data_IF_475100840553
#
_entry.id   IF_475100840553
#
_cell.length_a   1.000
_cell.length_b   1.000
_cell.length_c   1.000
_cell.angle_alpha   90.00
_cell.angle_beta   90.00
_cell.angle_gamma   90.00
#
_symmetry.space_group_name_H-M   'P 1'
#
loop_
_entity.id
_entity.type
_entity.pdbx_description
1 polymer ?
#
# COMPACT_ATOMS: atom_id res chain seq x y z
N UNK A 1 -63.54 -46.58 -12.22
CA UNK A 1 -62.88 -45.38 -11.55
C UNK A 1 -62.07 -44.60 -12.63
N UNK A 2 -61.85 -43.83 -13.35
CA UNK A 2 -60.66 -43.53 -14.33
C UNK A 2 -60.49 -42.11 -13.18
N UNK A 3 -58.64 -42.47 -13.36
CA UNK A 3 -57.79 -41.86 -12.81
C UNK A 3 -56.83 -40.65 -13.54
N UNK A 4 -57.08 -39.73 -13.37
CA UNK A 4 -57.38 -38.96 -14.72
C UNK A 4 -55.48 -38.74 -14.13
N UNK A 5 -54.75 -39.05 -14.91
CA UNK A 5 -53.35 -39.01 -14.98
C UNK A 5 -52.70 -37.31 -15.61
N UNK A 6 -52.87 -36.17 -14.39
CA UNK A 6 -52.24 -34.99 -14.92
C UNK A 6 -50.91 -34.80 -15.24
N UNK A 7 -50.55 -35.04 -16.34
CA UNK A 7 -49.64 -34.67 -16.92
C UNK A 7 -48.73 -33.76 -16.10
N UNK A 8 -47.20 -33.84 -15.80
CA UNK A 8 -46.54 -32.84 -15.14
C UNK A 8 -46.18 -31.19 -15.79
N UNK A 9 -46.80 -30.64 -15.78
CA UNK A 9 -46.43 -28.64 -16.19
C UNK A 9 -45.25 -28.80 -16.58
N UNK A 10 -44.00 -29.07 -17.76
CA UNK A 10 -43.15 -28.88 -17.74
C UNK A 10 -42.54 -27.58 -17.89
N UNK A 11 -42.27 -27.09 -16.71
CA UNK A 11 -41.59 -25.65 -16.46
C UNK A 11 -40.46 -25.04 -17.58
N UNK A 12 -40.92 -24.32 -17.74
CA UNK A 12 -39.73 -23.57 -19.24
C UNK A 12 -38.68 -23.57 -18.78
N UNK A 13 -37.30 -23.94 -19.41
CA UNK A 13 -36.04 -24.09 -19.07
C UNK A 13 -35.65 -22.82 -18.79
N UNK A 14 -35.89 -21.99 -19.56
CA UNK A 14 -35.46 -20.34 -19.34
C UNK A 14 -35.74 -20.00 -17.96
N UNK A 15 -36.76 -20.31 -17.06
CA UNK A 15 -37.08 -19.87 -15.75
C UNK A 15 -35.88 -20.52 -14.93
N UNK A 16 -35.57 -21.89 -15.20
CA UNK A 16 -34.39 -22.03 -14.51
C UNK A 16 -33.17 -21.39 -14.72
N UNK A 17 -32.62 -21.64 -16.20
CA UNK A 17 -31.60 -20.69 -16.18
C UNK A 17 -31.78 -19.23 -15.49
N UNK A 18 -32.60 -18.34 -15.80
CA UNK A 18 -33.36 -16.95 -14.61
C UNK A 18 -32.44 -17.12 -13.31
N UNK A 19 -33.17 -17.76 -12.98
CA UNK A 19 -33.15 -18.28 -11.44
C UNK A 19 -31.80 -18.43 -11.35
N UNK A 20 -31.01 -19.64 -11.85
CA UNK A 20 -29.40 -19.70 -11.68
C UNK A 20 -28.17 -18.77 -11.89
N UNK A 21 -28.72 -17.84 -13.16
CA UNK A 21 -27.90 -16.73 -13.42
C UNK A 21 -27.87 -15.57 -11.80
N UNK A 22 -29.32 -15.37 -11.40
CA UNK A 22 -29.47 -14.31 -10.46
C UNK A 22 -28.52 -14.88 -9.29
N UNK A 23 -28.57 -15.93 -8.84
CA UNK A 23 -28.54 -16.67 -7.50
C UNK A 23 -27.04 -17.24 -7.85
N UNK A 24 -26.25 -16.85 -8.64
CA UNK A 24 -24.19 -16.69 -8.92
C UNK A 24 -24.24 -15.22 -8.74
N UNK A 25 -24.95 -14.62 -9.62
CA UNK A 25 -24.78 -13.32 -9.71
C UNK A 25 -24.80 -12.41 -8.41
N UNK A 26 -25.85 -13.23 -7.34
CA UNK A 26 -25.93 -12.55 -5.78
C UNK A 26 -24.65 -13.20 -5.26
N UNK A 27 -23.96 -14.49 -4.93
CA UNK A 27 -23.45 -15.57 -4.38
C UNK A 27 -21.68 -14.52 -5.24
N UNK A 28 -21.50 -14.19 -6.21
CA UNK A 28 -20.55 -13.76 -6.45
C UNK A 28 -19.84 -12.28 -6.00
N UNK A 29 -21.47 -11.63 -6.05
CA UNK A 29 -21.42 -10.55 -5.27
C UNK A 29 -21.14 -10.07 -4.04
N UNK A 30 -21.57 -10.94 -3.42
CA UNK A 30 -21.34 -11.26 -1.51
C UNK A 30 -20.05 -12.00 -1.15
N UNK A 31 -19.47 -13.05 -2.02
CA UNK A 31 -18.46 -13.35 -2.11
C UNK A 31 -17.19 -12.23 -2.91
N UNK A 32 -17.27 -11.38 -3.57
CA UNK A 32 -16.55 -10.29 -3.62
C UNK A 32 -16.90 -9.32 -2.97
N UNK A 33 -17.64 -8.83 -2.29
CA UNK A 33 -17.67 -7.71 -1.35
C UNK A 33 -17.28 -8.21 0.15
N UNK A 34 -17.24 -9.65 0.48
CA UNK A 34 -16.46 -9.85 1.86
C UNK A 34 -14.84 -10.04 1.53
N UNK A 35 -14.53 -10.58 0.18
CA UNK A 35 -13.46 -10.63 -0.58
C UNK A 35 -12.84 -8.67 -0.12
N UNK A 36 -13.33 -8.55 -1.02
CA UNK A 36 -13.06 -6.76 -0.93
C UNK A 36 -12.73 -5.74 0.53
N UNK A 37 -13.72 -6.51 1.64
CA UNK A 37 -13.56 -5.39 2.87
C UNK A 37 -12.53 -6.41 3.23
N UNK A 38 -12.07 -7.82 3.13
CA UNK A 38 -10.93 -8.34 3.73
C UNK A 38 -9.99 -7.75 3.71
N UNK A 39 -9.47 -7.62 1.91
CA UNK A 39 -8.34 -7.19 1.70
C UNK A 39 -8.22 -5.45 1.69
N UNK A 40 -9.15 -5.10 2.23
CA UNK A 40 -9.06 -3.37 2.67
C UNK A 40 -8.82 -3.12 4.03
N UNK A 41 -9.24 -4.40 4.89
CA UNK A 41 -8.76 -4.51 6.35
C UNK A 41 -6.87 -4.64 6.47
N UNK A 42 -6.69 -5.31 5.53
CA UNK A 42 -4.64 -5.68 5.83
C UNK A 42 -4.84 -4.44 5.09
N UNK A 43 -4.85 -4.11 3.92
CA UNK A 43 -4.05 -2.97 3.22
C UNK A 43 -4.09 -1.55 4.65
N UNK A 44 -4.92 -1.27 4.97
CA UNK A 44 -5.09 -0.20 6.08
C UNK A 44 -4.17 -0.05 7.34
N UNK A 45 -3.89 -1.54 7.89
CA UNK A 45 -2.47 -1.73 8.54
C UNK A 45 -1.12 -1.90 7.94
N UNK A 46 -1.07 -2.20 6.89
CA UNK A 46 -0.35 -2.21 6.35
C UNK A 46 0.61 -0.81 5.85
N UNK A 47 -0.53 0.12 4.89
CA UNK A 47 -0.43 1.54 5.20
C UNK A 47 0.25 2.46 6.04
N UNK A 48 -0.35 2.06 7.54
CA UNK A 48 0.03 2.76 8.71
C UNK A 48 1.57 2.19 8.72
N UNK A 49 1.49 0.97 8.88
CA UNK A 49 3.33 0.24 8.72
C UNK A 49 3.93 1.18 7.82
N UNK A 50 3.65 1.25 6.64
CA UNK A 50 4.76 2.01 5.80
C UNK A 50 4.73 3.41 6.21
N UNK A 51 3.80 3.98 6.98
CA UNK A 51 4.27 5.10 7.35
C UNK A 51 5.21 5.52 8.31
N UNK A 52 4.52 4.84 9.19
CA UNK A 52 6.08 4.38 10.00
C UNK A 52 6.95 4.19 9.93
N UNK A 53 7.46 3.33 8.71
CA UNK A 53 8.74 3.02 8.05
C UNK A 53 9.21 4.69 7.35
N UNK A 54 8.40 4.89 6.45
CA UNK A 54 8.45 5.93 5.71
C UNK A 54 8.89 7.47 6.40
N UNK A 55 8.20 7.47 7.92
CA UNK A 55 8.77 8.29 9.01
C UNK A 55 10.43 8.35 9.34
N UNK A 56 10.60 7.42 9.28
CA UNK A 56 12.44 7.03 9.56
C UNK A 56 12.90 6.93 8.35
N UNK A 57 12.71 7.53 7.02
CA UNK A 57 13.30 8.06 5.84
C UNK A 57 13.34 9.49 5.87
N UNK A 58 12.42 10.06 6.44
CA UNK A 58 12.12 11.35 6.14
C UNK A 58 12.79 12.58 6.47
N UNK A 59 13.48 12.44 7.81
CA UNK A 59 14.26 12.53 8.07
C UNK A 59 15.89 12.69 7.03
N UNK A 60 15.95 11.85 6.33
CA UNK A 60 17.11 11.66 5.15
C UNK A 60 16.37 12.79 4.03
N UNK A 61 15.09 12.63 3.63
CA UNK A 61 14.27 12.59 2.75
C UNK A 61 13.59 14.51 2.27
N UNK A 62 14.41 15.13 3.16
CA UNK A 62 13.89 16.76 2.97
C UNK A 62 13.62 17.40 1.69
N UNK A 63 14.73 17.29 0.82
CA UNK A 63 14.93 17.63 -0.52
C UNK A 63 14.93 16.48 -1.40
N UNK A 64 15.10 15.04 -1.66
CA UNK A 64 15.89 14.14 -2.01
C UNK A 64 14.56 13.27 -2.50
N UNK A 65 14.54 13.35 -4.17
CA UNK A 65 13.72 11.97 -4.24
C UNK A 65 14.12 10.90 -3.89
N UNK A 66 13.54 9.70 -3.16
CA UNK A 66 13.57 8.55 -2.84
C UNK A 66 12.90 7.58 -4.18
N UNK A 67 13.84 6.82 -5.01
CA UNK A 67 13.38 5.80 -6.05
C UNK A 67 12.61 4.45 -4.71
N UNK A 68 11.22 4.29 -5.08
CA UNK A 68 10.97 3.40 -4.80
C UNK A 68 10.03 2.16 -5.54
N UNK A 69 11.11 0.90 -5.46
CA UNK A 69 10.67 0.05 -6.77
C UNK A 69 11.57 0.74 -8.00
N UNK A 70 12.40 1.62 -8.16
CA UNK A 70 12.67 2.42 -9.21
C UNK A 70 11.48 3.38 -9.74
N UNK A 71 10.45 3.68 -9.04
CA UNK A 71 9.70 4.66 -9.04
C UNK A 71 9.68 5.72 -8.33
N UNK A 72 8.95 7.24 -8.85
CA UNK A 72 10.35 8.25 -7.74
C UNK A 72 9.11 8.85 -7.37
N UNK A 73 9.19 8.69 -5.72
CA UNK A 73 8.85 9.07 -4.37
C UNK A 73 8.98 10.46 -3.84
N UNK A 74 8.50 11.32 -3.18
CA UNK A 74 9.10 11.78 -2.35
C UNK A 74 8.48 11.96 -0.64
N UNK A 75 9.24 12.05 0.21
CA UNK A 75 8.68 11.89 1.58
C UNK A 75 9.17 13.19 2.19
N UNK A 76 8.38 13.93 3.11
CA UNK A 76 9.18 14.85 3.92
C UNK A 76 7.94 14.28 5.50
N UNK A 77 9.02 14.39 6.48
CA UNK A 77 8.82 14.16 8.13
C UNK A 77 8.79 15.67 9.25
N UNK A 78 7.88 15.92 9.79
CA UNK A 78 7.77 17.13 10.41
C UNK A 78 7.02 16.46 11.80
N UNK A 79 7.50 17.15 12.86
CA UNK A 79 6.92 16.82 14.32
C UNK A 79 6.09 18.16 14.32
N UNK A 80 4.57 18.12 14.62
CA UNK A 80 4.45 19.55 14.31
C UNK A 80 3.05 19.83 16.21
N UNK A 81 2.71 20.54 17.01
CA UNK A 81 2.31 20.72 18.12
C UNK A 81 0.73 21.20 17.85
N UNK A 82 -0.08 19.83 16.94
CA UNK A 82 -1.14 19.87 16.93
C UNK A 82 -1.39 18.06 17.38
N UNK A 83 -3.22 18.51 17.59
CA UNK A 83 -3.38 16.73 17.40
C UNK A 83 -3.48 16.19 16.27
N UNK A 84 -3.18 14.99 16.17
CA UNK A 84 -2.90 14.01 14.56
C UNK A 84 -4.42 13.86 13.86
N UNK A 85 -5.51 14.13 14.74
CA UNK A 85 -6.95 13.84 13.94
C UNK A 85 -7.28 15.35 13.36
N UNK A 86 -6.56 16.30 13.45
CA UNK A 86 -6.81 17.97 13.42
C UNK A 86 -5.61 18.27 11.82
N UNK A 87 -4.61 17.29 12.06
CA UNK A 87 -3.41 16.85 10.82
C UNK A 87 -4.52 16.22 9.90
N UNK A 88 -5.20 14.76 10.10
CA UNK A 88 -5.43 14.21 9.01
C UNK A 88 -7.70 14.84 8.74
N UNK A 89 -7.75 15.52 9.60
CA UNK A 89 -8.74 16.54 9.13
C UNK A 89 -8.50 17.57 8.26
N UNK A 90 -7.80 18.41 8.49
CA UNK A 90 -7.37 19.27 7.07
C UNK A 90 -6.52 18.71 6.09
N UNK A 91 -5.62 17.77 5.81
CA UNK A 91 -5.50 16.60 4.77
C UNK A 91 -6.90 16.38 4.31
N UNK A 92 -7.63 15.55 4.45
CA UNK A 92 -9.05 14.82 4.10
C UNK A 92 -9.57 16.05 3.41
N UNK A 93 -10.05 17.66 4.14
CA UNK A 93 -11.13 18.63 3.23
C UNK A 93 -10.28 19.10 2.13
N UNK A 94 -8.37 18.95 2.64
CA UNK A 94 -7.57 19.27 0.95
C UNK A 94 -7.95 18.50 -0.16
N UNK A 95 -7.88 17.54 -0.07
CA UNK A 95 -8.13 16.36 -0.88
C UNK A 95 -9.83 16.45 -1.26
N UNK A 96 -10.75 17.20 -0.07
CA UNK A 96 -11.94 16.84 -1.04
C UNK A 96 -12.37 18.12 -1.77
N UNK A 97 -11.53 19.51 -1.77
CA UNK A 97 -11.37 20.47 -2.16
C UNK A 97 -11.92 20.19 -3.69
N UNK A 98 -11.12 18.96 -4.27
CA UNK A 98 -10.76 18.38 -5.74
C UNK A 98 -11.33 16.97 -6.07
N UNK A 99 -12.53 16.45 -5.81
CA UNK A 99 -12.83 15.19 -5.45
C UNK A 99 -13.15 14.34 -6.77
N UNK A 100 -12.90 13.35 -6.33
CA UNK A 100 -12.68 12.47 -7.82
C UNK A 100 -14.33 12.24 -7.95
N UNK A 101 -15.60 12.21 -8.87
CA UNK A 101 -16.11 11.87 -9.00
C UNK A 101 -16.58 10.42 -9.60
N UNK A 102 -16.81 9.44 -9.06
CA UNK A 102 -16.50 8.18 -10.30
C UNK A 102 -17.83 7.70 -10.36
N UNK A 103 -18.92 7.79 -9.84
CA UNK A 103 -20.35 7.59 -9.80
C UNK A 103 -20.65 7.86 -11.78
N UNK A 104 -20.70 9.34 -12.15
CA UNK A 104 -20.53 10.36 -13.17
C UNK A 104 -19.37 9.67 -13.95
N UNK A 105 -18.64 9.29 -13.98
CA UNK A 105 -16.68 8.78 -14.49
C UNK A 105 -17.25 7.70 -15.24
N UNK A 106 -18.30 6.42 -14.95
CA UNK A 106 -18.92 5.34 -15.43
C UNK A 106 -20.02 5.28 -16.56
N UNK A 107 -20.08 5.40 -17.69
CA UNK A 107 -21.00 5.54 -18.92
C UNK A 107 -21.50 4.09 -18.97
N UNK A 108 -22.40 3.38 -18.75
CA UNK A 108 -22.84 2.10 -18.92
C UNK A 108 -23.25 1.54 -17.56
N UNK A 109 -23.55 2.04 -16.11
CA UNK A 109 -23.72 1.52 -15.30
C UNK A 109 -25.72 1.40 -14.70
N UNK A 110 -25.95 0.27 -14.98
CA UNK A 110 -27.59 0.74 -14.35
C UNK A 110 -28.01 1.58 -13.66
N UNK A 111 -28.90 2.55 -13.70
CA UNK A 111 -29.94 3.15 -12.94
C UNK A 111 -29.69 2.88 -11.21
N UNK A 112 -29.85 1.30 -11.15
CA UNK A 112 -29.80 1.42 -9.37
C UNK A 112 -28.31 1.13 -9.08
N UNK A 113 -27.33 0.78 -9.89
CA UNK A 113 -25.83 1.13 -9.63
C UNK A 113 -25.08 2.00 -9.35
N UNK A 114 -25.66 2.88 -10.14
CA UNK A 114 -25.72 4.45 -10.66
C UNK A 114 -26.09 5.01 -8.95
N UNK A 115 -27.03 4.71 -8.20
CA UNK A 115 -27.97 5.67 -7.24
C UNK A 115 -27.19 4.76 -5.78
N UNK A 116 -26.85 3.40 -6.01
CA UNK A 116 -25.95 2.85 -4.90
C UNK A 116 -24.83 3.67 -4.64
N UNK A 117 -23.88 4.05 -5.95
CA UNK A 117 -22.48 4.37 -5.87
C UNK A 117 -23.01 6.12 -5.44
N UNK A 118 -23.57 6.56 -6.19
CA UNK A 118 -23.63 8.06 -5.80
C UNK A 118 -24.60 8.16 -4.23
N UNK A 119 -25.15 7.05 -3.51
CA UNK A 119 -25.44 7.10 -2.06
C UNK A 119 -24.07 6.54 -1.34
N UNK A 120 -23.12 5.83 -1.83
CA UNK A 120 -21.91 5.22 -1.48
C UNK A 120 -20.84 6.79 -1.28
N UNK A 121 -20.78 7.14 -2.60
CA UNK A 121 -20.29 8.68 -2.61
C UNK A 121 -21.12 9.66 -1.67
N UNK A 122 -22.25 9.68 -1.68
CA UNK A 122 -22.69 10.72 -0.08
C UNK A 122 -22.24 10.49 1.04
N UNK A 123 -22.54 8.81 1.59
CA UNK A 123 -22.01 8.19 2.66
C UNK A 123 -20.68 8.02 3.13
N UNK A 124 -19.33 8.18 1.75
CA UNK A 124 -18.41 8.37 1.42
C UNK A 124 -17.58 9.72 0.96
N UNK A 125 -17.60 11.09 1.69
CA UNK A 125 -17.26 12.01 1.06
C UNK A 125 -16.64 12.15 -0.27
N UNK A 126 -15.70 11.18 -0.75
CA UNK A 126 -15.22 11.25 -2.00
C UNK A 126 -14.66 9.95 -2.45
N UNK A 127 -14.71 9.74 -3.90
CA UNK A 127 -14.24 8.28 -4.55
C UNK A 127 -12.69 8.58 -4.57
N UNK A 128 -11.92 8.15 -3.81
CA UNK A 128 -10.57 8.69 -3.86
C UNK A 128 -10.16 9.38 -2.88
N UNK A 129 -10.47 9.27 -1.68
CA UNK A 129 -9.93 9.48 -0.74
C UNK A 129 -10.28 8.84 1.05
N UNK A 130 -9.03 8.01 1.32
CA UNK A 130 -9.05 6.96 2.24
C UNK A 130 -8.48 7.59 3.04
N UNK A 131 -9.47 7.62 4.17
CA UNK A 131 -9.06 7.50 5.92
C UNK A 131 -9.35 6.74 6.51
N UNK A 132 -7.92 6.51 7.36
CA UNK A 132 -8.25 5.41 8.76
C UNK A 132 -7.42 6.27 9.79
N UNK A 133 -8.01 5.53 11.19
CA UNK A 133 -7.28 6.12 12.18
C UNK A 133 -7.79 4.91 13.53
N UNK A 134 -6.77 5.24 14.59
CA UNK A 134 -6.79 4.12 15.26
C UNK A 134 -7.12 5.00 16.77
N UNK A 135 -6.80 6.42 16.63
CA UNK A 135 -7.14 7.16 18.37
C UNK A 135 -5.57 7.41 18.63
N UNK A 136 -4.53 6.86 18.17
CA UNK A 136 -3.13 7.24 18.28
C UNK A 136 -2.35 7.76 17.16
N UNK A 137 -2.85 6.85 15.80
CA UNK A 137 -2.21 7.19 14.63
C UNK A 137 -3.31 7.06 13.40
N UNK A 138 -3.09 7.73 12.48
CA UNK A 138 -4.08 7.45 11.71
C UNK A 138 -2.86 8.09 10.38
N UNK A 139 -3.79 8.08 9.05
CA UNK A 139 -3.52 8.43 7.75
C UNK A 139 -4.97 8.94 6.92
N UNK A 140 -4.19 9.46 5.72
CA UNK A 140 -5.16 9.80 4.71
C UNK A 140 -4.44 9.94 3.20
N UNK A 141 -4.82 9.08 2.57
CA UNK A 141 -4.67 9.16 0.99
C UNK A 141 -4.92 9.58 -0.05
N UNK A 142 -4.86 10.30 -0.79
CA UNK A 142 -5.68 10.81 -1.67
C UNK A 142 -4.93 10.86 -3.66
N UNK A 143 -6.06 11.07 -4.03
CA UNK A 143 -5.18 11.15 -5.95
C UNK A 143 -5.41 12.93 -6.10
N UNK A 144 -4.46 13.46 -6.23
CA UNK A 144 -5.00 14.73 -6.76
C UNK A 144 -5.06 14.77 -8.27
N UNK A 145 -6.09 15.50 -8.87
CA UNK A 145 -6.24 15.50 -10.34
C UNK A 145 -4.79 16.33 -11.29
N UNK A 146 -4.73 16.29 -11.95
CA UNK A 146 -3.67 16.60 -12.47
C UNK A 146 -4.53 18.42 -13.69
N UNK A 147 -3.76 19.39 -13.61
CA UNK A 147 -3.94 20.49 -13.98
C UNK A 147 -4.57 20.51 -15.23
N UNK A 148 -5.81 21.03 -15.52
CA UNK A 148 -6.55 21.39 -16.70
C UNK A 148 -7.11 20.06 -17.17
N UNK A 149 -7.70 19.04 -16.17
CA UNK A 149 -8.22 18.04 -16.44
C UNK A 149 -9.52 18.25 -15.79
N UNK A 150 -10.28 18.96 -16.92
CA UNK A 150 -11.91 19.50 -16.51
C UNK A 150 -13.07 18.40 -17.30
N UNK A 151 -13.46 17.06 -16.87
CA UNK A 151 -14.60 16.78 -17.52
C UNK A 151 -14.57 15.01 -17.79
N UNK A 152 -15.13 14.46 -18.25
CA UNK A 152 -15.99 12.84 -18.04
C UNK A 152 -15.27 12.33 -18.64
N UNK A 153 -15.22 12.47 -20.18
CA UNK A 153 -14.69 11.91 -21.18
C UNK A 153 -12.28 12.14 -20.97
N UNK A 154 -12.28 13.57 -19.96
CA UNK A 154 -10.73 12.90 -19.74
C UNK A 154 -10.53 11.56 -18.71
N UNK A 155 -11.81 11.71 -17.62
CA UNK A 155 -11.44 10.76 -16.76
C UNK A 155 -12.22 9.26 -17.15
N UNK A 156 -12.21 9.23 -17.88
CA UNK A 156 -12.72 7.67 -18.74
C UNK A 156 -11.46 7.25 -19.39
N UNK A 157 -10.76 8.11 -20.06
CA UNK A 157 -9.96 8.14 -20.82
C UNK A 157 -8.07 7.76 -19.87
N UNK A 158 -8.23 8.49 -19.02
CA UNK A 158 -7.37 8.80 -17.79
C UNK A 158 -7.61 7.27 -17.29
N UNK A 159 -8.71 6.55 -16.95
CA UNK A 159 -8.89 5.12 -15.60
C UNK A 159 -8.64 4.11 -16.91
N UNK A 160 -8.92 4.42 -18.44
CA UNK A 160 -7.99 3.15 -19.17
C UNK A 160 -6.72 3.09 -19.36
N UNK A 161 -6.09 4.43 -19.74
CA UNK A 161 -4.94 4.46 -19.89
C UNK A 161 -4.08 4.29 -18.05
N UNK A 162 -4.46 4.28 -17.41
CA UNK A 162 -3.95 3.66 -15.78
C UNK A 162 -4.08 2.53 -16.20
N UNK A 163 -4.99 1.47 -16.43
CA UNK A 163 -5.38 0.16 -16.28
C UNK A 163 -4.79 -1.00 -17.38
N UNK A 164 -4.17 0.29 -18.69
CA UNK A 164 -3.20 -0.50 -19.61
C UNK A 164 -2.33 -0.42 -19.32
N UNK A 165 -1.64 0.94 -18.28
CA UNK A 165 -0.12 1.07 -18.13
C UNK A 165 0.24 0.65 -16.58
N UNK A 166 -0.89 0.83 -15.67
CA UNK A 166 -0.40 0.71 -14.38
C UNK A 166 -0.33 2.21 -14.09
N UNK A 167 0.34 3.27 -14.91
CA UNK A 167 0.58 4.71 -14.46
C UNK A 167 -0.10 5.85 -13.54
N UNK A 168 -0.01 5.37 -12.08
CA UNK A 168 -0.69 6.31 -11.43
C UNK A 168 -0.73 8.06 -12.35
N UNK A 169 -0.22 8.64 -12.68
CA UNK A 169 0.32 9.88 -13.25
C UNK A 169 -0.84 10.24 -14.16
N UNK A 170 -1.42 9.37 -15.30
CA UNK A 170 -2.85 9.39 -15.67
C UNK A 170 -3.65 9.84 -15.09
N UNK A 171 -4.24 9.39 -14.03
CA UNK A 171 -5.24 9.69 -13.10
C UNK A 171 -5.12 10.50 -12.32
N UNK A 172 -3.93 10.59 -11.45
CA UNK A 172 -3.42 12.42 -10.65
C UNK A 172 -2.11 10.92 -9.49
N UNK A 173 -1.85 12.57 -9.34
CA UNK A 173 -0.75 12.09 -8.23
C UNK A 173 -1.00 11.45 -6.91
N UNK A 174 -0.55 10.57 -6.50
CA UNK A 174 -0.75 10.04 -5.01
C UNK A 174 -0.49 11.18 -4.10
N UNK A 175 -1.28 11.19 -2.77
CA UNK A 175 -0.94 12.27 -1.65
C UNK A 175 -1.29 11.61 -0.55
N UNK A 176 -0.13 10.88 0.23
CA UNK A 176 -0.31 10.23 1.13
C UNK A 176 0.21 11.07 2.44
N UNK A 177 -0.56 10.85 3.55
CA UNK A 177 -0.12 11.39 5.05
C UNK A 177 -0.35 10.14 6.01
N UNK A 178 0.70 10.26 7.17
CA UNK A 178 0.53 9.61 7.95
C UNK A 178 0.58 10.43 9.35
N UNK A 179 0.17 10.25 10.55
CA UNK A 179 0.20 11.60 11.29
C UNK A 179 -0.17 10.14 12.81
N UNK A 180 0.88 10.69 13.89
CA UNK A 180 1.39 9.64 14.79
C UNK A 180 1.29 10.53 16.02
N UNK A 181 0.70 10.30 16.91
CA UNK A 181 1.37 10.86 18.34
C UNK A 181 2.65 10.47 19.17
N UNK A 182 3.40 11.94 19.39
CA UNK A 182 4.56 11.36 19.69
C UNK A 182 4.32 11.54 21.35
N UNK A 183 5.25 10.50 21.91
CA UNK A 183 5.48 10.61 23.37
C UNK A 183 5.61 11.84 24.35
N UNK A 184 5.86 13.15 23.71
CA UNK A 184 6.17 14.32 24.06
C UNK A 184 5.09 15.43 24.10
N UNK A 185 4.17 14.66 23.27
CA UNK A 185 2.53 15.56 23.02
C UNK A 185 2.31 16.41 22.04
N UNK A 186 3.15 15.73 20.41
CA UNK A 186 2.93 16.36 19.52
C UNK A 186 2.39 15.30 18.55
N UNK A 187 2.51 15.85 17.22
CA UNK A 187 2.23 14.82 16.56
C UNK A 187 3.24 14.72 15.45
N UNK A 188 3.97 13.29 15.05
CA UNK A 188 4.90 13.34 13.82
C UNK A 188 3.90 13.15 12.54
N UNK A 189 4.09 13.85 11.48
CA UNK A 189 3.26 13.87 9.79
C UNK A 189 4.69 13.55 9.36
N UNK A 190 4.06 12.35 8.94
CA UNK A 190 4.83 11.72 7.24
C UNK A 190 3.88 12.09 6.13
N UNK A 191 4.73 12.79 5.29
CA UNK A 191 3.42 12.97 3.87
C UNK A 191 4.85 12.50 2.71
N UNK A 192 4.00 11.76 1.81
CA UNK A 192 4.44 11.07 0.92
C UNK A 192 4.03 11.23 -0.50
N UNK A 193 4.64 11.60 -1.38
CA UNK A 193 4.06 12.05 -2.76
C UNK A 193 4.32 11.32 -3.70
N UNK A 194 3.44 11.64 -5.18
CA UNK A 194 4.04 11.58 -6.42
C UNK A 194 3.82 12.38 -7.03
N UNK A 195 5.13 12.83 -8.16
CA UNK A 195 5.03 13.28 -9.18
C UNK A 195 5.57 13.05 -10.32
N UNK A 196 4.79 12.98 -11.19
CA UNK A 196 4.56 12.85 -12.50
C UNK A 196 4.60 11.08 -12.93
N UNK A 197 5.03 10.36 -13.65
CA UNK A 197 5.10 8.28 -14.03
C UNK A 197 5.39 7.91 -12.63
N UNK A 198 4.23 7.08 -12.29
CA UNK A 198 4.63 6.26 -11.26
C UNK A 198 3.46 5.12 -11.41
N UNK A 199 4.43 3.77 -11.91
CA UNK A 199 3.78 2.60 -11.93
C UNK A 199 3.06 1.70 -10.86
N UNK A 200 2.00 1.85 -10.71
CA UNK A 200 1.47 0.83 -9.51
C UNK A 200 2.04 -0.79 -9.97
N UNK A 201 1.71 -0.99 -10.90
CA UNK A 201 1.83 -2.35 -11.31
C UNK A 201 3.53 -3.14 -10.66
N UNK A 202 4.17 -1.84 -10.94
CA UNK A 202 5.60 -2.05 -10.05
C UNK A 202 5.65 -2.34 -8.97
N UNK A 203 4.84 -1.49 -8.28
CA UNK A 203 4.94 -2.01 -6.48
C UNK A 203 4.23 -3.32 -5.79
N UNK A 204 3.33 -4.31 -6.60
CA UNK A 204 3.03 -5.39 -6.61
C UNK A 204 3.17 -6.22 -7.02
N UNK A 205 4.54 -7.00 -7.55
CA UNK A 205 4.79 -8.22 -8.52
C UNK A 205 4.18 -9.34 -8.04
N UNK A 206 3.36 -9.92 -8.61
CA UNK A 206 2.56 -11.22 -8.71
C UNK A 206 4.05 -12.32 -8.09
N UNK A 207 4.15 -12.96 -6.76
CA UNK A 207 5.02 -13.77 -6.45
C UNK A 207 6.61 -13.89 -7.15
N UNK A 208 7.35 -12.51 -7.41
CA UNK A 208 8.36 -12.64 -8.13
C UNK A 208 9.27 -11.07 -7.46
N UNK A 209 10.31 -10.65 -7.39
CA UNK A 209 11.17 -9.92 -7.03
C UNK A 209 10.46 -8.34 -7.39
N UNK A 210 9.95 -7.14 -6.56
CA UNK A 210 10.32 -6.30 -7.24
C UNK A 210 11.55 -5.41 -7.95
N UNK A 211 11.40 -4.43 -8.90
CA UNK A 211 11.78 -4.12 -9.85
C UNK A 211 13.10 -3.64 -8.74
N UNK A 212 14.19 -3.21 -9.09
CA UNK A 212 15.21 -2.95 -8.06
C UNK A 212 16.38 -3.46 -8.00
N UNK A 213 17.42 -4.01 -7.30
CA UNK A 213 18.21 -4.50 -6.96
C UNK A 213 18.55 -4.88 -5.25
N UNK A 214 19.66 -6.07 -4.96
CA UNK A 214 19.77 -6.66 -3.53
C UNK A 214 20.91 -5.32 -3.05
N UNK A 215 21.10 -5.07 -2.12
CA UNK A 215 22.25 -4.10 -1.26
C UNK A 215 23.76 -4.93 -1.45
N UNK A 216 24.48 -3.91 -2.29
CA UNK A 216 25.56 -4.49 -2.58
C UNK A 216 26.54 -5.18 -1.84
N UNK A 217 27.14 -6.19 -1.14
CA UNK A 217 27.74 -6.80 -1.04
C UNK A 217 27.34 -6.87 0.62
N UNK A 218 25.88 -7.54 0.84
CA UNK A 218 25.23 -7.58 1.68
C UNK A 218 24.84 -8.83 1.51
N UNK A 219 24.58 -10.35 2.22
CA UNK A 219 23.68 -11.67 1.58
C UNK A 219 22.36 -11.28 1.43
N UNK A 220 21.08 -11.88 0.26
CA UNK A 220 20.12 -11.74 0.43
C UNK A 220 19.64 -12.74 1.58
N UNK A 221 18.62 -12.41 2.16
CA UNK A 221 17.90 -13.39 3.42
C UNK A 221 17.47 -14.94 2.43
N UNK A 222 17.91 -16.13 3.12
CA UNK A 222 17.54 -17.23 2.95
C UNK A 222 16.15 -17.29 2.05
N UNK A 223 16.27 -18.05 1.49
CA UNK A 223 14.09 -18.16 1.08
C UNK A 223 13.41 -17.33 0.89
N UNK A 224 14.21 -16.23 0.16
CA UNK A 224 13.44 -14.27 0.09
C UNK A 224 13.29 -14.10 -1.17
N UNK A 225 11.86 -13.47 -0.84
CA UNK A 225 11.47 -12.04 -2.50
C UNK A 225 11.56 -11.21 -2.02
N UNK A 226 12.09 -10.15 -2.66
CA UNK A 226 12.66 -8.95 -2.36
C UNK A 226 10.88 -8.39 -2.45
N UNK A 227 10.11 -7.84 -1.79
CA UNK A 227 8.80 -6.84 -1.80
C UNK A 227 8.94 -5.35 -1.91
N UNK A 228 10.45 -4.71 -1.67
CA UNK A 228 10.62 -3.35 -1.04
C UNK A 228 11.90 -3.00 -1.91
N UNK A 229 11.79 -2.31 -2.42
CA UNK A 229 13.27 -1.78 -2.77
C UNK A 229 13.08 0.12 -2.55
N UNK A 230 14.03 0.78 -1.68
CA UNK A 230 13.73 2.19 -1.87
C UNK A 230 15.29 3.18 -1.66
N UNK A 231 15.44 3.35 -2.31
CA UNK A 231 17.09 4.14 -2.27
C UNK A 231 16.64 5.86 -2.29
N UNK A 232 17.49 6.76 -1.62
CA UNK A 232 17.22 8.12 -1.80
C UNK A 232 18.24 8.39 -2.70
N UNK A 233 18.06 9.39 -3.80
CA UNK A 233 18.94 9.86 -4.43
C UNK A 233 19.91 10.43 -3.90
N UNK A 234 21.37 10.49 -4.40
CA UNK A 234 22.62 10.92 -4.01
C UNK A 234 22.96 11.28 -2.52
N UNK A 235 22.46 10.15 -1.68
CA UNK A 235 22.93 9.58 -0.37
C UNK A 235 23.07 8.36 -0.17
N UNK A 236 24.11 7.38 0.51
CA UNK A 236 23.85 6.02 0.84
C UNK A 236 23.20 5.81 2.17
N UNK A 237 21.36 5.93 1.48
CA UNK A 237 20.96 5.55 2.52
C UNK A 237 20.12 4.59 1.74
N UNK A 238 19.47 3.12 1.86
CA UNK A 238 19.22 2.45 1.34
C UNK A 238 18.13 1.50 2.05
N UNK A 239 16.93 1.39 1.61
CA UNK A 239 16.05 -0.22 2.39
C UNK A 239 15.76 -1.14 1.44
N UNK A 240 15.91 -2.41 1.85
CA UNK A 240 15.36 -3.52 1.44
C UNK A 240 14.09 -4.02 2.31
N UNK A 241 13.17 -4.85 1.56
CA UNK A 241 12.04 -5.50 2.46
C UNK A 241 12.07 -6.48 1.70
N UNK A 242 12.40 -8.04 2.59
CA UNK A 242 12.17 -9.18 1.60
C UNK A 242 10.87 -10.00 2.40
N UNK A 243 10.23 -10.73 2.01
CA UNK A 243 9.50 -11.83 2.30
C UNK A 243 10.62 -13.24 2.33
N UNK A 244 10.42 -13.97 3.71
CA UNK A 244 11.21 -15.16 3.98
C UNK A 244 10.19 -16.05 4.07
N UNK A 245 10.50 -17.44 3.60
CA UNK A 245 9.85 -18.41 4.13
C UNK A 245 10.51 -19.32 5.29
N UNK A 246 11.77 -18.73 5.74
CA UNK A 246 12.42 -19.13 7.14
C UNK A 246 12.42 -18.45 8.26
N UNK A 247 12.38 -18.81 9.22
CA UNK A 247 12.33 -17.94 10.63
C UNK A 247 13.67 -17.28 10.84
N UNK A 248 13.04 -16.04 12.14
CA UNK A 248 13.56 -15.25 11.86
C UNK A 248 15.20 -15.40 12.69
N UNK A 249 14.86 -16.12 13.44
CA UNK A 249 16.34 -16.68 14.04
C UNK A 249 17.21 -17.03 12.98
N UNK A 250 16.90 -18.25 12.09
CA UNK A 250 18.02 -18.48 11.14
C UNK A 250 18.09 -17.41 10.07
N UNK A 251 17.76 -16.43 9.81
CA UNK A 251 17.47 -15.56 9.05
C UNK A 251 19.07 -14.90 9.94
N UNK A 252 18.61 -14.58 11.15
CA UNK A 252 19.80 -13.66 11.91
C UNK A 252 21.04 -14.72 11.94
N UNK A 253 21.26 -15.99 11.85
CA UNK A 253 22.32 -16.69 12.30
C UNK A 253 23.08 -17.09 11.17
N UNK A 254 22.25 -16.65 9.69
CA UNK A 254 22.50 -16.83 8.76
C UNK A 254 23.54 -15.40 8.15
N UNK A 255 23.02 -13.89 8.53
CA UNK A 255 23.83 -12.79 8.49
C UNK A 255 24.78 -12.46 9.63
N UNK A 256 24.93 -13.25 10.82
CA UNK A 256 25.91 -13.37 11.80
C UNK A 256 27.23 -14.23 11.29
N UNK A 257 26.83 -15.51 10.59
CA UNK A 257 27.96 -15.81 9.45
C UNK A 257 28.60 -15.13 8.32
N UNK A 258 27.10 -14.84 7.61
CA UNK A 258 27.96 -14.68 6.28
C UNK A 258 28.66 -12.93 6.03
N UNK A 259 27.97 -12.63 7.47
CA UNK A 259 28.58 -10.72 7.41
C UNK A 259 29.89 -10.74 7.95
N UNK A 260 30.10 -11.22 9.07
CA UNK A 260 31.24 -11.59 9.58
C UNK A 260 32.40 -11.72 8.81
N UNK A 261 32.04 -13.19 8.01
CA UNK A 261 33.23 -13.32 7.29
C UNK A 261 33.30 -12.35 5.68
N UNK A 262 32.86 -11.46 5.66
CA UNK A 262 32.67 -10.42 4.57
C UNK A 262 33.37 -8.86 5.72
N UNK A 263 33.82 -9.30 6.59
CA UNK A 263 34.58 -8.32 7.61
C UNK A 263 33.44 -6.99 7.99
N UNK A 264 32.21 -7.78 8.41
CA UNK A 264 31.38 -6.69 9.19
C UNK A 264 31.30 -7.06 10.54
N UNK A 265 31.33 -6.06 11.52
CA UNK A 265 31.49 -6.12 12.89
C UNK A 265 29.99 -6.27 13.43
N UNK A 266 29.58 -6.68 14.45
CA UNK A 266 28.28 -6.85 14.92
C UNK A 266 28.66 -5.87 16.33
N UNK A 267 27.75 -4.00 15.91
CA UNK A 267 27.73 -3.04 16.61
C UNK A 267 26.59 -3.64 17.54
N UNK A 268 25.65 -4.09 17.93
CA UNK A 268 24.70 -3.93 18.12
C UNK A 268 24.02 -5.49 18.44
N UNK A 269 23.71 -6.45 19.05
CA UNK A 269 23.30 -7.52 19.57
C UNK A 269 21.97 -7.61 20.27
N UNK A 270 21.06 -8.38 19.73
CA UNK A 270 19.60 -8.50 21.17
C UNK A 270 18.98 -7.05 21.10
N UNK A 271 18.73 -6.32 20.35
CA UNK A 271 16.80 -5.88 20.72
C UNK A 271 16.14 -6.29 20.90
N UNK A 272 14.75 -6.04 21.33
CA UNK A 272 13.90 -6.79 22.27
C UNK A 272 13.16 -7.72 21.27
N UNK A 273 13.74 -7.39 19.69
CA UNK A 273 13.00 -8.49 18.62
C UNK A 273 14.07 -9.35 17.55
N UNK A 274 15.62 -9.84 18.11
CA UNK A 274 16.44 -10.66 17.62
C UNK A 274 16.67 -9.55 16.20
N UNK A 275 16.55 -8.23 16.51
CA UNK A 275 17.29 -7.52 15.47
C UNK A 275 18.70 -7.69 15.54
N UNK A 276 19.29 -7.05 14.55
CA UNK A 276 21.08 -6.91 14.47
C UNK A 276 21.63 -5.66 14.34
N UNK A 277 22.72 -4.88 14.24
CA UNK A 277 23.11 -4.00 14.19
C UNK A 277 24.44 -4.44 13.36
N UNK A 278 24.53 -4.71 12.44
CA UNK A 278 26.74 -4.52 11.90
C UNK A 278 26.73 -3.29 11.22
N UNK A 279 28.36 -2.97 11.32
CA UNK A 279 28.82 -2.16 10.77
C UNK A 279 30.39 -2.40 10.09
N UNK A 280 30.73 -2.00 8.77
CA UNK A 280 31.80 -1.43 8.39
C UNK A 280 32.12 -0.85 7.65
N UNK A 281 33.47 -0.14 7.49
CA UNK A 281 33.85 0.70 7.12
C UNK A 281 33.12 2.22 6.80
N UNK A 282 32.53 2.62 8.15
CA UNK A 282 31.69 3.70 8.10
C UNK A 282 30.12 3.52 7.57
N UNK A 283 29.60 2.56 7.29
CA UNK A 283 28.65 2.17 7.13
C UNK A 283 28.02 0.84 8.13
N UNK A 284 26.46 1.59 8.40
CA UNK A 284 25.19 0.77 8.84
C UNK A 284 24.50 0.06 8.32
N UNK A 285 24.07 -1.27 8.77
CA UNK A 285 23.31 -2.18 8.34
C UNK A 285 22.82 -2.71 9.23
N UNK A 286 21.39 -2.19 9.53
CA UNK A 286 20.24 -2.71 10.58
C UNK A 286 19.41 -4.15 9.86
N UNK A 287 19.25 -5.09 10.28
CA UNK A 287 18.65 -6.16 10.05
C UNK A 287 17.33 -6.66 11.05
N UNK A 288 16.25 -6.29 10.69
CA UNK A 288 15.01 -5.98 11.78
C UNK A 288 14.17 -7.04 10.88
N UNK A 289 14.26 -8.54 11.64
CA UNK A 289 13.55 -9.21 10.89
C UNK A 289 11.80 -9.34 12.24
N UNK A 290 10.86 -9.76 11.38
CA UNK A 290 9.37 -9.55 11.92
C UNK A 290 8.66 -10.51 11.70
N UNK A 291 8.50 -11.68 12.23
CA UNK A 291 7.64 -12.74 12.18
C UNK A 291 5.71 -12.56 11.77
N UNK A 292 5.11 -13.10 10.92
CA UNK A 292 3.92 -12.87 11.07
C UNK A 292 3.27 -14.17 10.05
N UNK A 293 2.84 -14.71 10.54
CA UNK A 293 2.21 -15.88 10.22
C UNK A 293 2.74 -17.29 9.13
N UNK A 294 3.86 -17.50 9.81
CA UNK A 294 5.29 -18.70 9.45
C UNK A 294 5.70 -17.97 8.41
N UNK A 295 5.89 -16.30 8.25
CA UNK A 295 6.95 -16.01 7.30
C UNK A 295 7.28 -14.99 7.77
N UNK A 296 8.29 -14.39 7.58
CA UNK A 296 9.39 -13.63 8.13
C UNK A 296 9.84 -12.10 6.66
N UNK A 297 8.74 -11.20 7.34
CA UNK A 297 9.46 -10.16 6.45
C UNK A 297 10.74 -9.61 7.50
N UNK A 298 11.60 -9.32 6.63
CA UNK A 298 12.87 -8.92 6.81
C UNK A 298 13.23 -7.36 6.29
N UNK A 299 13.89 -6.58 6.92
CA UNK A 299 13.98 -4.90 6.83
C UNK A 299 15.60 -4.96 6.61
N UNK A 300 16.15 -4.68 5.82
CA UNK A 300 17.72 -4.17 5.64
C UNK A 300 17.54 -3.04 5.62
N UNK A 301 18.17 -1.90 6.36
CA UNK A 301 18.06 -0.29 6.24
C UNK A 301 19.79 -0.23 6.44
N UNK A 302 20.43 0.01 5.28
CA UNK A 302 22.11 0.60 5.10
C UNK A 302 22.19 2.12 4.98
N UNK A 303 22.79 2.66 5.95
CA UNK A 303 23.26 4.05 5.97
C UNK A 303 24.50 4.03 6.41
N UNK A 304 24.47 5.33 6.58
CA UNK A 304 26.52 5.81 6.61
C UNK A 304 26.18 5.78 8.26
N UNK A 305 27.56 5.50 8.44
CA UNK A 305 27.32 5.71 10.34
C UNK A 305 27.80 6.31 10.64
N UNK A 306 27.68 6.69 11.86
CA UNK A 306 27.73 8.06 13.22
C UNK A 306 29.03 8.12 13.40
#
# INVERSE_FOLDING_TARGET
>A
MNRDLKSPRREPRLKKLVRLGVYCSCVTALAGGLALRSAYGSVKESFLEIGSELGRLGDVGHHTPLLLNGQRIFVSSTVQPVDHEDVLDRVAARCDETPLELAEALPGLPEETRKELTELQRARASVGVIRHSNGKRGMVACFMRPEGSTGMGARVSALNAFVASGDLSAFGNLRYVFAERTEEGGTHVVTAWTDGKFNLFDMVPEGADTPGSDLPGVPRPMRSVRVLTATAEGVAYSVRIYDAAAPAEAIVAQYDRDLIEDGWEILAAKMATGQRVYGRKGTHLYVLPRENNNRTMVSLIQMPGS
#
